data_IF_385947824134
#
_entry.id   IF_385947824134
#
_cell.length_a   1.000
_cell.length_b   1.000
_cell.length_c   1.000
_cell.angle_alpha   90.00
_cell.angle_beta   90.00
_cell.angle_gamma   90.00
#
_symmetry.space_group_name_H-M   'P 1'
#
loop_
_entity.id
_entity.type
_entity.pdbx_description
1 polymer ?
#
# COMPACT_ATOMS: atom_id res chain seq x y z
N UNK A 1 -40.61 -25.71 -60.56
CA UNK A 1 -41.62 -24.61 -60.67
C UNK A 1 -42.23 -24.54 -59.40
N UNK A 2 -42.12 -23.09 -58.63
CA UNK A 2 -41.78 -21.51 -58.95
C UNK A 2 -41.37 -20.58 -58.05
N UNK A 3 -40.11 -19.69 -58.89
CA UNK A 3 -39.86 -18.98 -57.67
C UNK A 3 -40.97 -17.49 -56.57
N UNK A 4 -40.59 -17.25 -56.08
CA UNK A 4 -40.70 -16.02 -54.85
C UNK A 4 -42.15 -15.01 -55.13
N UNK A 5 -41.82 -14.25 -54.08
CA UNK A 5 -41.39 -13.14 -53.27
C UNK A 5 -41.56 -12.79 -51.88
N UNK A 6 -40.39 -12.57 -51.36
CA UNK A 6 -39.96 -11.21 -50.24
C UNK A 6 -41.36 -10.27 -49.71
N UNK A 7 -41.15 -10.16 -48.24
CA UNK A 7 -41.23 -8.87 -48.00
C UNK A 7 -40.38 -8.64 -46.54
N UNK A 8 -39.73 -7.61 -46.88
CA UNK A 8 -38.33 -7.05 -46.24
C UNK A 8 -39.17 -5.94 -45.58
N UNK A 9 -38.60 -6.58 -44.07
CA UNK A 9 -39.57 -5.49 -43.20
C UNK A 9 -37.84 -4.61 -42.29
N UNK A 10 -37.38 -4.01 -43.21
CA UNK A 10 -36.76 -2.16 -43.00
C UNK A 10 -37.52 -1.64 -42.51
N UNK A 11 -36.80 -1.57 -40.69
CA UNK A 11 -37.20 -0.75 -39.91
C UNK A 11 -35.20 -0.06 -39.49
N UNK A 12 -34.95 1.09 -40.59
CA UNK A 12 -35.09 2.35 -40.22
C UNK A 12 -33.78 2.59 -39.13
N UNK A 13 -32.25 2.84 -39.84
CA UNK A 13 -32.03 3.75 -39.58
C UNK A 13 -31.74 4.80 -38.44
N UNK A 14 -31.04 4.24 -37.04
CA UNK A 14 -30.91 5.66 -36.02
C UNK A 14 -29.46 5.66 -36.10
N UNK A 15 -29.05 6.68 -36.66
CA UNK A 15 -27.17 6.91 -36.66
C UNK A 15 -27.05 7.76 -35.41
N UNK A 16 -26.58 7.03 -34.48
CA UNK A 16 -25.95 7.50 -32.91
C UNK A 16 -24.68 7.24 -33.31
N UNK A 17 -23.84 8.08 -32.87
CA UNK A 17 -22.01 8.32 -32.98
C UNK A 17 -21.49 6.87 -32.62
N UNK A 18 -20.63 7.13 -33.05
CA UNK A 18 -19.77 5.41 -32.55
C UNK A 18 -19.33 5.97 -31.07
N UNK A 19 -19.94 5.32 -29.84
CA UNK A 19 -19.31 5.46 -28.74
C UNK A 19 -18.15 5.05 -28.31
N UNK A 20 -17.11 6.21 -28.30
CA UNK A 20 -15.74 6.58 -27.65
C UNK A 20 -15.65 4.63 -27.01
N UNK A 21 -14.55 3.95 -26.91
CA UNK A 21 -14.37 3.06 -26.31
C UNK A 21 -14.54 3.48 -24.82
N UNK A 22 -14.85 2.89 -23.67
CA UNK A 22 -15.38 3.06 -22.45
C UNK A 22 -13.61 3.26 -21.93
N UNK A 23 -13.16 4.71 -21.78
CA UNK A 23 -12.06 4.50 -20.70
C UNK A 23 -11.97 3.49 -19.84
N UNK A 24 -10.71 3.35 -18.57
CA UNK A 24 -10.08 2.13 -18.28
C UNK A 24 -10.81 2.69 -17.17
N UNK A 25 -12.09 2.47 -15.94
CA UNK A 25 -12.32 2.71 -15.09
C UNK A 25 -10.94 2.32 -14.09
N UNK A 26 -10.79 3.35 -13.17
CA UNK A 26 -10.04 2.78 -12.39
C UNK A 26 -10.23 2.05 -11.51
N UNK A 27 -10.18 1.25 -11.13
CA UNK A 27 -10.48 -0.10 -10.39
C UNK A 27 -10.79 0.52 -8.91
N UNK A 28 -12.01 -0.35 -8.46
CA UNK A 28 -12.47 -0.03 -7.06
C UNK A 28 -11.61 -0.03 -5.58
N UNK A 29 -10.21 -0.33 -6.20
CA UNK A 29 -9.30 -0.69 -4.79
C UNK A 29 -7.84 0.15 -5.01
N UNK A 30 -8.53 1.60 -5.41
CA UNK A 30 -7.35 2.14 -5.16
C UNK A 30 -6.75 2.42 -4.06
N UNK A 31 -5.36 2.21 -3.51
CA UNK A 31 -4.89 1.90 -2.16
C UNK A 31 -5.38 2.50 -1.00
N UNK A 32 -5.84 4.42 -0.89
CA UNK A 32 -6.23 5.34 -0.72
C UNK A 32 -7.95 4.66 -0.02
N UNK A 33 -8.48 3.95 -0.72
CA UNK A 33 -9.78 3.45 0.06
C UNK A 33 -10.26 2.16 0.76
N UNK A 34 -8.83 1.51 0.96
CA UNK A 34 -8.55 0.48 1.99
C UNK A 34 -7.75 0.84 2.91
N UNK A 35 -6.86 2.18 2.93
CA UNK A 35 -6.76 2.65 4.25
C UNK A 35 -7.46 3.34 4.72
N UNK A 36 -8.11 3.70 5.99
CA UNK A 36 -9.44 4.64 6.40
C UNK A 36 -8.67 6.05 6.86
N UNK A 37 -8.61 7.07 6.63
CA UNK A 37 -8.23 8.69 7.38
C UNK A 37 -7.69 8.49 8.88
N UNK A 38 -8.23 7.46 9.06
CA UNK A 38 -7.68 6.81 10.33
C UNK A 38 -5.51 6.36 10.01
N UNK A 39 -5.53 5.49 9.32
CA UNK A 39 -4.20 5.06 8.81
C UNK A 39 -2.98 5.51 8.02
N UNK A 40 -3.79 7.02 7.38
CA UNK A 40 -3.11 7.81 6.90
C UNK A 40 -2.21 8.66 7.75
N UNK A 41 -2.51 8.69 9.11
CA UNK A 41 -1.75 9.63 10.26
C UNK A 41 -0.75 8.58 10.92
N UNK A 42 -1.40 7.47 10.80
CA UNK A 42 0.06 5.87 10.90
C UNK A 42 1.33 6.10 10.14
N UNK A 43 1.11 6.45 9.16
CA UNK A 43 1.97 6.77 7.91
C UNK A 43 3.39 7.65 8.21
N UNK A 44 4.33 6.87 8.18
CA UNK A 44 5.59 7.52 8.20
C UNK A 44 5.88 8.31 6.77
N UNK A 45 6.13 10.08 7.09
CA UNK A 45 6.42 10.66 5.87
C UNK A 45 8.07 10.09 5.28
N UNK A 46 8.01 10.01 4.09
CA UNK A 46 9.50 10.08 3.29
C UNK A 46 10.64 10.84 3.86
N UNK A 47 10.98 11.89 4.50
CA UNK A 47 11.77 12.65 5.13
C UNK A 47 12.33 11.85 6.26
N UNK A 48 11.04 11.96 7.23
CA UNK A 48 11.77 10.90 8.30
C UNK A 48 11.98 9.75 8.06
N UNK A 49 11.81 8.75 6.95
CA UNK A 49 11.90 7.43 6.08
C UNK A 49 13.58 8.22 6.04
N UNK A 50 13.83 8.87 5.91
CA UNK A 50 15.60 9.40 5.29
C UNK A 50 16.75 9.78 6.14
N UNK A 51 16.22 10.04 7.44
CA UNK A 51 16.20 10.13 8.54
C UNK A 51 16.89 8.66 9.19
N UNK A 52 16.58 7.42 9.26
CA UNK A 52 16.44 5.98 9.08
C UNK A 52 18.08 5.51 8.59
N UNK A 53 18.49 6.19 7.57
CA UNK A 53 19.85 5.71 6.65
C UNK A 53 20.45 6.48 7.67
N UNK A 54 20.70 7.19 8.26
CA UNK A 54 21.62 8.59 9.09
C UNK A 54 22.11 7.53 10.23
N UNK A 55 21.13 6.94 10.99
CA UNK A 55 21.27 5.98 11.89
C UNK A 55 22.43 4.82 12.22
N UNK A 56 23.34 5.14 12.58
CA UNK A 56 24.45 3.82 12.60
C UNK A 56 23.99 2.70 13.31
N UNK A 57 23.11 2.77 13.94
CA UNK A 57 22.70 1.68 15.06
C UNK A 57 21.83 0.77 14.23
N UNK A 58 21.10 1.58 13.60
CA UNK A 58 19.69 0.71 12.56
C UNK A 58 20.68 0.54 11.30
N UNK A 59 21.75 1.07 10.41
CA UNK A 59 22.55 0.78 9.89
C UNK A 59 23.09 -0.67 9.92
N UNK A 60 23.75 -0.87 11.29
CA UNK A 60 24.18 -2.11 12.01
C UNK A 60 23.59 -3.29 11.95
N UNK A 61 22.73 -3.17 12.75
CA UNK A 61 21.15 -3.94 12.54
C UNK A 61 21.03 -4.29 11.53
N UNK A 62 20.93 -3.76 10.06
CA UNK A 62 20.74 -3.95 8.69
C UNK A 62 21.54 -5.10 8.27
N UNK A 63 23.05 -4.74 8.87
CA UNK A 63 24.35 -5.69 8.01
C UNK A 63 23.92 -7.42 8.62
N UNK A 64 23.13 -7.32 9.31
CA UNK A 64 22.44 -9.31 9.58
C UNK A 64 21.78 -9.53 8.73
N UNK A 65 22.32 -10.32 7.92
CA UNK A 65 21.00 -11.37 6.66
C UNK A 65 20.00 -11.45 7.14
N UNK A 66 19.95 -12.38 8.57
CA UNK A 66 18.59 -12.28 9.15
C UNK A 66 17.47 -11.77 9.42
N UNK A 67 17.75 -10.50 9.58
CA UNK A 67 16.84 -8.92 9.74
C UNK A 67 16.53 -8.79 8.33
N UNK A 68 17.40 -8.82 7.23
CA UNK A 68 16.87 -8.33 6.13
C UNK A 68 16.13 -9.28 5.39
N UNK A 69 16.08 -10.56 5.22
CA UNK A 69 15.46 -11.68 5.17
C UNK A 69 14.05 -11.50 5.93
N UNK A 70 13.91 -11.28 7.11
CA UNK A 70 12.70 -10.83 7.56
C UNK A 70 12.14 -10.06 6.99
N UNK A 71 12.95 -8.73 6.93
CA UNK A 71 12.25 -7.41 6.34
C UNK A 71 11.57 -8.09 4.80
N UNK A 72 11.97 -8.48 3.62
CA UNK A 72 11.94 -8.69 2.31
C UNK A 72 10.95 -10.21 2.70
N UNK A 73 10.68 -10.69 3.91
CA UNK A 73 9.73 -11.78 4.11
C UNK A 73 8.30 -10.98 3.99
N UNK A 74 8.12 -9.78 5.07
CA UNK A 74 7.25 -9.03 5.53
C UNK A 74 6.87 -8.19 3.90
N UNK A 75 7.84 -7.57 2.95
CA UNK A 75 7.60 -7.19 2.19
C UNK A 75 6.70 -7.72 1.00
N UNK A 76 7.05 -8.87 0.64
CA UNK A 76 6.69 -9.94 -0.18
C UNK A 76 5.74 -10.87 0.05
N UNK A 77 5.13 -10.72 1.94
CA UNK A 77 4.20 -11.38 1.76
C UNK A 77 2.76 -11.22 1.15
N UNK A 78 1.57 -11.74 1.27
CA UNK A 78 0.14 -11.91 1.15
C UNK A 78 -0.28 -11.17 2.28
N UNK A 79 -0.12 -12.40 3.51
CA UNK A 79 -0.17 -12.00 5.08
C UNK A 79 0.43 -11.56 5.74
N UNK A 80 0.76 -10.22 5.83
CA UNK A 80 1.64 -9.19 6.55
C UNK A 80 1.28 -9.33 7.72
N UNK A 81 0.26 -9.39 8.35
CA UNK A 81 -0.42 -9.37 9.52
C UNK A 81 0.31 -10.34 10.51
N UNK A 82 -0.05 -11.66 9.83
CA UNK A 82 0.50 -13.00 10.61
C UNK A 82 2.13 -12.73 11.14
N UNK A 83 2.59 -12.36 9.90
CA UNK A 83 3.85 -12.87 9.75
C UNK A 83 4.67 -11.18 11.10
N UNK A 84 4.15 -10.21 11.15
CA UNK A 84 4.19 -9.00 11.82
C UNK A 84 4.17 -9.52 13.57
N UNK A 85 3.11 -9.78 13.98
CA UNK A 85 3.15 -11.24 14.99
C UNK A 85 4.13 -11.96 15.21
N UNK A 86 4.50 -12.54 14.60
CA UNK A 86 5.56 -13.60 14.49
C UNK A 86 7.40 -12.90 15.08
N UNK A 87 7.36 -11.92 13.47
CA UNK A 87 8.35 -11.24 13.84
C UNK A 87 8.90 -10.46 15.05
N UNK A 88 7.60 -9.97 15.57
CA UNK A 88 7.48 -9.01 16.73
C UNK A 88 7.85 -10.11 18.58
N UNK A 89 7.98 -11.59 18.16
CA UNK A 89 8.56 -12.48 18.85
C UNK A 89 10.03 -12.35 18.80
N UNK A 90 10.67 -11.64 17.58
CA UNK A 90 12.37 -12.12 17.48
C UNK A 90 12.73 -11.10 17.89
N UNK A 91 14.07 -11.06 18.81
CA UNK A 91 14.39 -9.93 19.86
C UNK A 91 15.02 -8.85 18.32
N UNK A 92 15.33 -9.51 17.21
CA UNK A 92 16.17 -8.62 16.55
C UNK A 92 15.44 -7.68 16.06
N UNK A 93 14.25 -8.14 15.69
CA UNK A 93 13.06 -7.15 15.09
C UNK A 93 12.58 -6.73 15.60
N UNK A 94 12.04 -6.98 16.90
CA UNK A 94 12.06 -5.63 18.00
C UNK A 94 13.16 -4.79 18.28
N UNK A 95 14.19 -5.03 17.68
CA UNK A 95 15.50 -4.18 18.03
C UNK A 95 15.61 -3.38 17.30
N UNK A 96 14.95 -3.46 15.90
CA UNK A 96 15.15 -3.00 14.56
C UNK A 96 14.02 -1.97 14.57
N UNK A 97 12.77 -2.50 15.16
CA UNK A 97 11.07 -1.72 15.10
C UNK A 97 11.54 -0.87 16.36
N UNK A 98 12.20 -0.86 17.33
CA UNK A 98 12.52 0.05 18.60
C UNK A 98 13.51 1.40 18.09
N UNK A 99 14.17 1.02 17.17
CA UNK A 99 15.31 1.55 16.58
C UNK A 99 14.85 2.70 15.69
N UNK A 100 14.15 1.75 14.65
CA UNK A 100 13.09 2.54 13.72
C UNK A 100 12.66 3.66 14.46
N UNK A 101 11.45 3.00 15.80
CA UNK A 101 10.70 4.34 16.02
C UNK A 101 11.39 4.97 16.82
N UNK A 102 12.37 4.83 17.45
CA UNK A 102 13.26 6.25 17.72
C UNK A 102 13.18 7.97 17.10
N UNK A 103 13.67 6.69 15.86
CA UNK A 103 14.03 8.52 14.91
C UNK A 103 12.65 8.84 14.70
N UNK A 104 11.87 8.29 13.85
CA UNK A 104 10.51 8.53 13.36
C UNK A 104 9.14 9.64 14.30
N UNK A 105 9.64 9.48 15.61
CA UNK A 105 9.07 9.71 17.13
C UNK A 105 9.78 9.69 17.82
N UNK A 106 11.01 11.08 17.80
CA UNK A 106 11.39 11.24 18.92
C UNK A 106 10.54 11.12 19.98
N UNK A 107 11.00 10.90 21.01
CA UNK A 107 10.29 11.10 22.89
C UNK A 107 10.01 12.92 22.27
N UNK A 108 8.61 13.16 22.75
CA UNK A 108 8.49 14.63 22.89
C UNK A 108 9.29 14.85 24.02
N UNK A 109 9.71 15.80 24.13
CA UNK A 109 10.10 16.23 25.53
C UNK A 109 8.83 16.51 26.31
N UNK A 110 8.25 15.70 27.28
CA UNK A 110 7.45 15.76 28.21
C UNK A 110 6.73 17.68 27.95
N UNK A 111 5.93 17.16 27.61
CA UNK A 111 4.94 18.55 27.57
C UNK A 111 4.71 18.98 28.70
N UNK A 112 5.57 19.54 29.76
CA UNK A 112 5.87 20.02 31.53
C UNK A 112 4.19 21.24 31.27
N UNK A 113 3.21 20.39 31.80
CA UNK A 113 1.80 20.75 32.22
C UNK A 113 2.86 21.85 33.45
N UNK A 114 2.71 23.17 32.97
CA UNK A 114 2.73 23.76 34.73
C UNK A 114 1.51 23.51 35.26
N UNK A 115 1.73 23.41 36.40
CA UNK A 115 0.02 23.32 37.43
C UNK A 115 -0.02 24.58 37.44
#
# INVERSE_FOLDING_TARGET
ERCAPHSNRERDEERGPPAAPPSPAPGPWSLEDILGEEDEQDRVPLQKLKLLGESEELRDLLLNPHLRQLLLTIDQAGDKSSLMRRFMQEPLFVEFADCCLRVVEPPEKENILPE
#
